data_IF_515779381961
#
_entry.id   IF_515779381961
#
_cell.length_a   1.000
_cell.length_b   1.000
_cell.length_c   1.000
_cell.angle_alpha   90.00
_cell.angle_beta   90.00
_cell.angle_gamma   90.00
#
_symmetry.space_group_name_H-M   'P 1'
#
loop_
_entity.id
_entity.type
_entity.pdbx_description
1 polymer ?
#
# COMPACT_ATOMS: atom_id res chain seq x y z
N UNK A 1 10.19 19.22 -73.83
CA UNK A 1 9.79 20.36 -73.41
C UNK A 1 9.19 20.65 -72.17
N UNK A 2 10.70 21.10 -71.66
CA UNK A 2 10.36 22.68 -71.21
C UNK A 2 9.62 23.00 -70.48
N UNK A 3 9.39 23.59 -69.47
CA UNK A 3 10.38 24.47 -69.03
C UNK A 3 10.32 24.60 -66.78
N UNK A 4 11.07 24.68 -66.70
CA UNK A 4 11.31 25.13 -65.18
C UNK A 4 10.92 26.75 -64.87
N UNK A 5 10.81 26.87 -63.53
CA UNK A 5 10.50 28.29 -63.08
C UNK A 5 10.80 28.05 -61.09
N UNK A 6 12.13 28.46 -60.79
CA UNK A 6 12.29 28.69 -59.75
C UNK A 6 11.96 30.36 -59.29
N UNK A 7 12.06 30.38 -57.93
CA UNK A 7 12.53 31.31 -57.27
C UNK A 7 11.52 31.90 -55.98
N UNK A 8 11.73 32.15 -54.85
CA UNK A 8 12.48 32.50 -54.13
C UNK A 8 12.15 32.46 -52.78
N UNK A 9 12.78 32.14 -51.37
CA UNK A 9 13.51 32.91 -50.29
C UNK A 9 13.10 33.63 -49.68
N UNK A 10 13.12 33.10 -48.63
CA UNK A 10 13.59 33.93 -47.42
C UNK A 10 12.20 34.25 -46.59
N UNK A 11 12.91 34.27 -44.79
CA UNK A 11 12.14 34.22 -43.78
C UNK A 11 11.57 34.89 -42.98
N UNK A 12 11.05 34.32 -41.72
CA UNK A 12 11.32 35.39 -40.34
C UNK A 12 9.83 35.04 -39.81
N UNK A 13 9.33 34.39 -38.65
CA UNK A 13 8.67 34.61 -37.99
C UNK A 13 8.50 33.43 -36.75
N UNK A 14 9.31 33.31 -35.77
CA UNK A 14 9.79 32.75 -34.47
C UNK A 14 7.70 33.15 -34.05
N UNK A 15 7.31 32.57 -33.73
CA UNK A 15 6.17 32.48 -32.61
C UNK A 15 6.42 30.84 -31.49
N UNK A 16 7.29 30.98 -30.15
CA UNK A 16 6.81 31.06 -29.00
C UNK A 16 6.01 29.55 -29.03
N UNK A 17 6.24 28.25 -28.55
CA UNK A 17 6.20 27.52 -27.40
C UNK A 17 5.30 27.08 -27.13
N UNK A 18 4.60 26.06 -27.70
CA UNK A 18 3.73 24.82 -27.35
C UNK A 18 4.59 23.56 -26.57
N UNK A 19 4.60 24.47 -25.45
CA UNK A 19 5.50 22.91 -24.36
C UNK A 19 4.45 21.62 -23.95
N UNK A 20 4.55 20.94 -24.88
CA UNK A 20 3.92 19.51 -24.91
C UNK A 20 4.29 18.98 -23.37
N UNK A 21 3.73 19.09 -22.50
CA UNK A 21 3.40 17.98 -21.26
C UNK A 21 3.47 16.71 -21.55
N UNK A 22 4.12 16.18 -22.02
CA UNK A 22 4.33 14.78 -22.11
C UNK A 22 4.66 14.21 -20.30
N UNK A 23 2.93 14.02 -19.84
CA UNK A 23 3.08 13.19 -18.47
C UNK A 23 3.52 11.83 -18.59
N UNK A 24 5.20 11.79 -18.82
CA UNK A 24 5.66 10.33 -18.33
C UNK A 24 5.09 10.69 -16.52
N UNK A 25 4.46 9.05 -17.06
CA UNK A 25 4.49 8.59 -15.25
C UNK A 25 5.93 7.94 -14.62
N UNK A 26 6.85 8.91 -14.87
CA UNK A 26 8.14 8.14 -14.55
C UNK A 26 8.18 8.40 -13.15
N UNK A 27 7.98 7.44 -12.12
CA UNK A 27 8.24 7.44 -11.25
C UNK A 27 9.80 7.31 -10.40
N UNK A 28 10.62 7.69 -11.04
CA UNK A 28 11.74 7.41 -11.08
C UNK A 28 12.63 9.24 -11.56
N UNK A 29 12.89 9.72 -10.70
CA UNK A 29 13.47 11.30 -10.80
C UNK A 29 12.54 12.09 -11.53
N UNK A 30 12.20 13.13 -10.33
CA UNK A 30 12.42 14.90 -10.46
C UNK A 30 13.75 14.97 -9.52
N UNK A 31 15.20 15.76 -9.84
CA UNK A 31 15.63 16.42 -9.61
C UNK A 31 15.49 17.82 -10.35
N UNK A 32 14.81 18.88 -9.63
CA UNK A 32 15.21 20.18 -9.71
C UNK A 32 13.73 20.97 -9.86
N UNK A 33 12.83 20.96 -8.78
CA UNK A 33 12.29 22.39 -8.27
C UNK A 33 13.05 23.05 -7.77
N UNK A 34 13.88 24.33 -8.24
CA UNK A 34 13.62 25.22 -7.16
C UNK A 34 12.12 26.08 -7.48
N UNK A 35 11.96 27.04 -6.44
CA UNK A 35 10.87 27.75 -6.09
C UNK A 35 9.29 27.35 -6.49
N UNK A 36 8.49 26.56 -5.29
CA UNK A 36 7.16 27.04 -5.36
C UNK A 36 7.13 27.27 -3.78
N UNK A 37 6.53 28.11 -3.73
CA UNK A 37 6.09 28.57 -2.12
C UNK A 37 4.48 28.33 -2.18
N UNK A 38 4.50 27.15 -1.96
CA UNK A 38 3.33 26.92 -1.66
C UNK A 38 2.40 27.50 -0.32
N UNK A 39 1.81 28.50 -0.06
CA UNK A 39 0.80 28.45 0.88
C UNK A 39 0.26 27.54 1.03
N UNK A 40 0.67 26.61 2.19
CA UNK A 40 -0.30 26.06 3.08
C UNK A 40 -1.78 26.38 3.62
N UNK A 41 -2.88 26.13 2.63
CA UNK A 41 -4.29 26.48 2.86
C UNK A 41 -4.27 25.20 4.18
N UNK A 42 -4.19 25.22 5.26
CA UNK A 42 -4.60 24.85 6.31
C UNK A 42 -6.03 24.15 6.32
N UNK A 43 -6.11 23.38 5.27
CA UNK A 43 -7.71 23.47 6.01
C UNK A 43 -7.77 22.28 7.03
N UNK A 44 -8.38 23.11 8.24
CA UNK A 44 -8.49 22.53 9.47
C UNK A 44 -8.95 20.82 9.30
N UNK A 45 -8.51 20.23 9.62
CA UNK A 45 -9.17 18.65 10.09
C UNK A 45 -10.16 18.63 11.08
N UNK A 46 -11.63 18.71 10.82
CA UNK A 46 -12.35 18.60 11.98
C UNK A 46 -11.47 17.21 12.68
N UNK A 47 -11.27 17.51 14.23
CA UNK A 47 -10.69 16.92 15.13
C UNK A 47 -11.19 15.08 14.72
N UNK A 48 -10.77 14.09 14.82
CA UNK A 48 -10.60 12.89 15.06
C UNK A 48 -10.51 12.98 16.55
N UNK A 49 -11.04 13.63 17.50
CA UNK A 49 -10.94 13.84 18.94
C UNK A 49 -9.64 12.25 19.42
N UNK A 50 -8.84 12.66 19.78
CA UNK A 50 -8.29 11.80 20.68
C UNK A 50 -9.32 11.24 21.95
N UNK A 51 -9.65 9.70 21.65
CA UNK A 51 -10.29 9.15 23.01
C UNK A 51 -9.56 9.35 24.71
N UNK A 52 -9.75 9.95 25.44
CA UNK A 52 -8.89 10.75 26.22
C UNK A 52 -8.78 9.10 26.63
N UNK A 53 -7.50 9.10 27.28
CA UNK A 53 -7.40 7.78 27.92
C UNK A 53 -7.20 8.08 29.34
N UNK A 54 -8.12 7.18 30.07
CA UNK A 54 -7.78 7.71 31.62
C UNK A 54 -6.50 6.56 32.35
N UNK A 55 -5.82 7.42 32.70
CA UNK A 55 -4.83 7.42 33.53
C UNK A 55 -4.85 6.67 35.05
N UNK A 56 -5.22 5.25 35.20
CA UNK A 56 -5.26 4.40 36.30
C UNK A 56 -4.16 4.25 37.44
N UNK A 57 -3.69 4.47 38.40
CA UNK A 57 -2.24 3.94 39.06
C UNK A 57 -2.58 2.86 39.71
N UNK A 58 -2.05 1.52 39.28
CA UNK A 58 -1.47 0.80 40.16
C UNK A 58 -0.93 -0.97 39.55
N UNK A 59 0.44 -0.34 39.57
CA UNK A 59 1.35 -1.75 39.00
C UNK A 59 0.96 -2.83 39.88
N UNK A 60 -0.09 -3.76 39.41
CA UNK A 60 0.02 -5.32 39.41
C UNK A 60 0.54 -5.69 37.97
N UNK A 61 1.74 -6.26 37.95
CA UNK A 61 2.04 -7.21 37.02
C UNK A 61 1.42 -7.70 36.28
N UNK A 62 0.80 -7.00 34.59
CA UNK A 62 -0.20 -7.71 33.99
C UNK A 62 0.31 -8.72 33.57
N UNK A 63 -0.55 -9.87 33.60
CA UNK A 63 0.03 -11.25 32.87
C UNK A 63 0.10 -10.72 31.10
N UNK A 64 0.78 -11.29 30.31
CA UNK A 64 0.65 -11.17 29.00
C UNK A 64 0.89 -12.79 28.23
N UNK A 65 -0.03 -13.26 27.49
CA UNK A 65 -0.30 -14.26 26.66
C UNK A 65 0.09 -14.36 25.29
N UNK A 66 -0.03 -15.12 24.48
CA UNK A 66 0.23 -15.30 23.06
C UNK A 66 -0.37 -16.42 22.70
N UNK A 67 -0.86 -15.81 21.17
CA UNK A 67 -2.10 -16.95 20.65
C UNK A 67 -1.85 -17.16 19.15
N UNK A 68 -1.94 -17.82 18.54
CA UNK A 68 -1.74 -18.13 17.37
C UNK A 68 -3.46 -17.68 16.07
N UNK A 69 -3.73 -16.74 15.83
CA UNK A 69 -4.94 -16.04 15.33
C UNK A 69 -5.16 -17.22 14.11
N UNK A 70 -4.45 -18.16 13.88
CA UNK A 70 -4.83 -18.72 12.30
C UNK A 70 -5.87 -20.11 13.40
N UNK A 71 -5.36 -20.43 14.45
CA UNK A 71 -6.05 -21.54 14.80
C UNK A 71 -7.18 -21.17 16.21
N UNK A 72 -6.69 -20.14 16.66
CA UNK A 72 -8.16 -19.33 18.13
C UNK A 72 -8.97 -18.33 17.41
N UNK A 73 -10.36 -19.09 17.38
CA UNK A 73 -11.58 -18.46 16.88
C UNK A 73 -11.90 -16.81 17.43
N UNK A 74 -11.43 -16.91 18.95
CA UNK A 74 -10.69 -15.77 19.37
C UNK A 74 -10.74 -14.17 18.55
N UNK A 75 -9.62 -14.80 17.90
CA UNK A 75 -9.23 -13.51 17.14
C UNK A 75 -9.89 -13.25 16.30
N UNK A 76 -10.81 -13.95 15.36
CA UNK A 76 -11.59 -13.29 14.26
C UNK A 76 -13.01 -12.79 14.43
N UNK A 77 -13.71 -13.10 15.61
CA UNK A 77 -14.31 -12.84 16.88
C UNK A 77 -13.94 -11.18 17.20
N UNK A 78 -13.25 -11.46 17.46
CA UNK A 78 -12.15 -9.78 17.96
C UNK A 78 -12.19 -8.79 17.16
N UNK A 79 -11.32 -9.04 16.15
CA UNK A 79 -11.36 -8.38 14.90
C UNK A 79 -12.46 -7.75 14.36
N UNK A 80 -13.74 -8.71 14.13
CA UNK A 80 -14.63 -8.27 13.82
C UNK A 80 -15.38 -7.13 14.39
N UNK A 81 -15.11 -7.38 15.99
CA UNK A 81 -15.95 -6.46 16.38
C UNK A 81 -15.07 -5.07 16.83
N UNK A 82 -13.70 -4.53 16.16
CA UNK A 82 -13.10 -3.72 16.13
C UNK A 82 -12.79 -3.03 15.13
N UNK A 83 -13.44 -2.26 14.73
CA UNK A 83 -13.46 -0.71 14.07
C UNK A 83 -12.01 -0.26 13.45
N UNK A 84 -11.22 -0.31 14.51
CA UNK A 84 -9.85 0.10 14.24
C UNK A 84 -9.13 -1.45 13.02
N UNK A 85 -9.82 -2.58 13.23
CA UNK A 85 -9.19 -3.33 12.21
C UNK A 85 -9.05 -3.07 11.04
N UNK A 86 -8.12 -3.76 10.67
CA UNK A 86 -8.14 -3.21 9.27
C UNK A 86 -7.89 -4.81 8.12
N UNK A 87 -8.15 -4.60 7.11
CA UNK A 87 -7.61 -6.09 6.02
C UNK A 87 -6.55 -7.02 6.57
N UNK A 88 -5.54 -6.05 6.68
CA UNK A 88 -4.24 -6.94 7.55
C UNK A 88 -4.46 -7.36 9.00
N UNK A 89 -5.49 -7.72 9.73
CA UNK A 89 -5.77 -7.70 10.83
C UNK A 89 -6.43 -9.27 10.57
N UNK A 90 -7.01 -9.47 9.25
CA UNK A 90 -8.14 -10.73 8.88
C UNK A 90 -7.15 -11.68 8.56
N UNK A 91 -7.91 -12.85 9.11
CA UNK A 91 -7.57 -14.46 8.44
C UNK A 91 -6.94 -14.64 7.48
N UNK A 92 -8.24 -14.36 6.81
CA UNK A 92 -7.26 -14.23 5.23
C UNK A 92 -5.98 -14.46 4.74
N UNK A 93 -5.79 -12.86 5.08
CA UNK A 93 -4.09 -11.94 5.47
C UNK A 93 -3.14 -12.90 5.80
N UNK A 94 -3.57 -13.40 6.86
CA UNK A 94 -2.76 -14.19 7.73
C UNK A 94 -2.29 -15.37 7.16
N UNK A 95 -3.42 -16.18 6.63
CA UNK A 95 -2.96 -17.91 5.92
C UNK A 95 -2.02 -17.34 4.68
N UNK A 96 -2.19 -16.22 3.47
CA UNK A 96 -1.75 -16.22 2.40
C UNK A 96 -0.26 -15.55 2.92
N UNK A 97 0.27 -15.09 3.89
CA UNK A 97 1.13 -14.72 4.46
C UNK A 97 1.83 -16.54 4.79
N UNK A 98 1.12 -17.40 5.75
CA UNK A 98 1.95 -18.22 6.38
C UNK A 98 2.02 -19.24 5.25
N UNK A 99 1.41 -19.50 4.03
CA UNK A 99 1.23 -20.47 2.91
C UNK A 99 2.04 -20.03 2.17
N UNK A 100 2.16 -18.73 2.08
CA UNK A 100 3.35 -17.85 0.81
C UNK A 100 4.69 -18.33 1.23
N UNK A 101 4.68 -17.82 2.90
CA UNK A 101 6.50 -17.58 2.80
C UNK A 101 6.82 -18.38 4.39
N UNK A 102 5.72 -18.72 4.70
CA UNK A 102 6.11 -19.72 5.88
C UNK A 102 6.27 -18.90 7.31
N UNK A 103 5.70 -17.49 7.10
CA UNK A 103 5.52 -16.65 8.07
C UNK A 103 4.63 -17.22 9.25
N UNK A 104 5.12 -17.18 10.47
CA UNK A 104 4.57 -17.39 11.81
C UNK A 104 3.69 -16.41 12.41
N UNK A 105 1.67 -16.06 12.11
CA UNK A 105 1.53 -14.85 12.67
C UNK A 105 1.21 -15.48 14.11
N UNK A 106 1.27 -14.29 15.16
CA UNK A 106 1.37 -14.38 16.72
C UNK A 106 0.50 -12.90 17.09
N UNK A 107 -0.06 -13.10 17.96
CA UNK A 107 -0.90 -12.07 19.08
C UNK A 107 -0.15 -12.21 20.23
N UNK A 108 -0.20 -10.78 20.39
CA UNK A 108 0.67 -10.49 21.90
C UNK A 108 -0.98 -9.93 22.69
N UNK A 109 -1.00 -10.28 24.08
CA UNK A 109 -2.74 -10.07 24.75
C UNK A 109 -2.42 -10.28 26.25
N UNK A 110 -2.89 -9.18 26.68
CA UNK A 110 -3.00 -9.11 28.40
C UNK A 110 -4.19 -9.79 28.49
N UNK A 111 -5.26 -10.52 27.41
CA UNK A 111 -6.22 -11.33 27.86
C UNK A 111 -6.17 -12.75 28.21
N UNK A 112 -6.58 -13.03 29.14
CA UNK A 112 -5.99 -14.69 30.02
C UNK A 112 -6.97 -15.56 28.66
N UNK A 113 -6.21 -16.89 28.52
CA UNK A 113 -6.75 -17.85 27.67
C UNK A 113 -8.45 -18.14 28.13
N UNK A 114 -9.30 -18.67 27.19
CA UNK A 114 -10.69 -18.99 27.24
C UNK A 114 -11.66 -17.78 27.49
N UNK A 115 -10.58 -16.56 27.68
CA UNK A 115 -11.96 -15.63 27.63
C UNK A 115 -11.92 -14.58 26.41
N UNK A 116 -12.82 -13.89 26.01
CA UNK A 116 -12.82 -13.05 24.82
C UNK A 116 -12.19 -12.08 24.98
N UNK A 117 -11.33 -11.83 23.68
CA UNK A 117 -9.99 -10.52 23.77
C UNK A 117 -10.55 -9.29 23.92
N UNK A 118 -9.81 -9.14 24.62
CA UNK A 118 -10.02 -7.59 24.83
C UNK A 118 -8.71 -6.19 24.33
N UNK A 119 -8.05 -6.80 24.05
CA UNK A 119 -6.43 -6.34 23.31
C UNK A 119 -6.06 -7.35 22.72
N UNK A 120 -5.43 -6.69 21.08
CA UNK A 120 -4.05 -7.55 21.03
C UNK A 120 -3.47 -6.69 19.65
N UNK A 121 -1.96 -7.04 19.89
CA UNK A 121 -0.70 -6.92 19.16
C UNK A 121 -0.36 -7.60 18.35
N UNK A 122 -0.61 -7.40 16.83
CA UNK A 122 -0.46 -8.60 16.01
C UNK A 122 1.03 -8.70 15.21
N UNK A 123 1.55 -9.59 15.16
CA UNK A 123 3.22 -9.75 14.80
C UNK A 123 2.97 -11.16 13.40
N UNK A 124 3.87 -10.98 12.50
CA UNK A 124 4.15 -12.09 12.05
C UNK A 124 5.52 -12.32 12.85
N UNK A 125 6.18 -13.57 13.23
CA UNK A 125 7.85 -13.76 13.16
C UNK A 125 8.19 -14.33 12.16
N UNK A 126 9.26 -13.88 11.70
CA UNK A 126 9.98 -13.94 10.60
C UNK A 126 11.23 -14.87 10.76
N UNK A 127 11.59 -15.84 10.62
CA UNK A 127 12.68 -16.70 10.66
C UNK A 127 13.37 -16.72 9.21
N UNK A 128 15.08 -16.28 9.24
CA UNK A 128 15.27 -15.87 8.05
C UNK A 128 17.15 -16.18 8.33
N UNK A 129 17.85 -17.88 7.64
CA UNK A 129 19.32 -17.65 7.66
C UNK A 129 20.12 -16.52 7.02
N UNK A 130 19.81 -15.53 6.06
CA UNK A 130 19.78 -14.80 5.44
C UNK A 130 19.75 -12.76 6.36
N UNK A 131 18.99 -12.98 6.74
CA UNK A 131 18.20 -11.70 7.15
C UNK A 131 18.26 -11.78 8.83
N UNK A 132 18.33 -13.24 9.78
CA UNK A 132 17.85 -13.38 10.95
C UNK A 132 16.43 -13.34 11.25
N UNK A 133 16.09 -13.41 13.14
CA UNK A 133 14.85 -13.57 13.12
C UNK A 133 14.29 -12.41 13.13
N UNK A 134 13.37 -11.54 13.37
CA UNK A 134 12.29 -10.96 13.51
C UNK A 134 10.99 -10.66 14.17
N UNK A 135 10.38 -9.54 14.66
CA UNK A 135 8.72 -9.38 14.72
C UNK A 135 8.34 -8.52 13.66
N UNK A 136 7.34 -8.86 12.95
CA UNK A 136 7.27 -7.48 12.09
C UNK A 136 5.46 -7.52 12.24
N UNK A 137 4.91 -6.10 12.42
CA UNK A 137 3.24 -6.40 12.52
C UNK A 137 2.90 -5.56 11.09
N UNK A 138 3.01 -5.58 9.94
CA UNK A 138 3.02 -6.87 9.40
C UNK A 138 3.54 -7.13 8.13
N UNK A 139 4.06 -8.18 7.74
CA UNK A 139 4.78 -8.24 6.51
C UNK A 139 3.96 -7.60 4.99
N UNK A 140 4.30 -6.56 4.07
CA UNK A 140 3.91 -6.45 2.93
C UNK A 140 2.17 -5.79 3.66
N UNK A 141 2.18 -5.29 4.57
CA UNK A 141 0.82 -4.27 5.02
C UNK A 141 1.47 -2.82 5.00
N UNK A 142 0.46 -2.18 4.27
CA UNK A 142 0.76 -0.99 4.18
C UNK A 142 0.67 -0.50 6.17
N UNK A 143 -0.21 -0.72 7.03
CA UNK A 143 -0.27 -0.03 8.16
C UNK A 143 -0.66 -1.56 9.17
N UNK A 144 -0.62 -1.83 10.24
CA UNK A 144 -1.32 -2.42 11.35
C UNK A 144 -1.32 -2.02 12.51
N UNK A 145 -2.69 -1.61 13.05
CA UNK A 145 -2.86 -0.74 14.03
C UNK A 145 -3.08 -2.04 15.52
N UNK A 146 -2.23 -1.32 16.10
CA UNK A 146 -2.58 -2.26 17.71
C UNK A 146 -3.70 -1.81 18.01
N UNK A 147 -4.22 -3.16 18.58
CA UNK A 147 -5.90 -3.41 18.92
C UNK A 147 -5.91 -2.94 20.39
N UNK A 148 -5.78 -2.00 20.77
CA UNK A 148 -6.18 -1.96 22.77
C UNK A 148 -6.97 -0.65 22.78
N UNK A 149 -7.13 -0.58 23.79
CA UNK A 149 -8.24 0.52 24.49
C UNK A 149 -7.65 1.55 25.42
N UNK A 150 -6.36 1.37 25.71
CA UNK A 150 -5.63 2.53 26.72
C UNK A 150 -3.84 2.11 26.27
N UNK A 151 -3.03 3.40 26.60
CA UNK A 151 -1.83 3.80 26.59
C UNK A 151 -1.55 2.93 27.33
N UNK A 152 -1.81 2.16 28.41
CA UNK A 152 -1.30 1.24 29.41
C UNK A 152 -1.19 -0.62 28.83
N UNK A 153 -2.63 -0.55 28.23
CA UNK A 153 -2.80 -1.65 27.87
C UNK A 153 -1.79 -2.06 26.56
N UNK A 154 -1.02 -0.74 25.55
CA UNK A 154 -0.23 -1.12 24.82
C UNK A 154 1.17 -1.35 25.50
N UNK A 155 1.27 -0.18 26.82
CA UNK A 155 2.76 -0.31 26.97
C UNK A 155 3.11 -1.65 27.38
N UNK A 156 2.02 -1.98 27.89
CA UNK A 156 2.31 -3.59 28.53
C UNK A 156 2.77 -4.53 27.74
N UNK A 157 1.54 -4.16 26.27
CA UNK A 157 2.14 -5.49 25.05
C UNK A 157 3.58 -5.24 24.12
N UNK A 158 4.13 -3.48 24.04
CA UNK A 158 5.24 -3.47 23.84
C UNK A 158 6.48 -3.80 24.33
N UNK A 159 6.47 -3.89 25.90
CA UNK A 159 7.21 -4.34 26.74
C UNK A 159 7.27 -5.87 26.80
N UNK A 160 6.21 -6.49 26.49
CA UNK A 160 6.22 -8.03 26.21
C UNK A 160 6.74 -8.22 24.64
N UNK A 161 6.72 -7.55 24.06
CA UNK A 161 7.06 -7.38 22.30
C UNK A 161 8.70 -7.27 22.57
N UNK A 162 9.30 -6.58 23.18
CA UNK A 162 10.32 -6.24 23.58
C UNK A 162 11.18 -7.38 24.16
N UNK A 163 10.35 -8.09 25.51
CA UNK A 163 11.30 -9.52 26.46
C UNK A 163 11.35 -10.28 24.99
N UNK A 164 10.54 -10.56 23.95
CA UNK A 164 10.57 -11.77 23.04
C UNK A 164 11.60 -11.60 22.25
N UNK A 165 11.43 -10.59 21.83
CA UNK A 165 12.99 -9.65 20.83
C UNK A 165 14.02 -9.92 21.48
N UNK A 166 14.10 -9.61 22.86
CA UNK A 166 15.85 -9.79 23.58
C UNK A 166 15.81 -11.53 24.28
N UNK A 167 14.45 -12.01 24.58
CA UNK A 167 14.96 -13.64 25.09
C UNK A 167 15.06 -14.65 23.80
N UNK A 168 15.26 -14.16 22.70
CA UNK A 168 15.12 -15.15 21.15
C UNK A 168 16.34 -14.66 20.40
N UNK A 169 16.71 -13.35 20.82
CA UNK A 169 18.00 -12.81 19.75
C UNK A 169 17.41 -12.32 18.84
N UNK A 170 15.98 -12.17 18.62
CA UNK A 170 15.79 -11.37 17.34
C UNK A 170 16.51 -10.12 17.19
N UNK A 171 16.46 -9.72 15.69
CA UNK A 171 17.63 -8.62 15.06
C UNK A 171 16.44 -7.27 15.61
N UNK A 172 15.22 -7.15 15.71
CA UNK A 172 14.08 -6.58 16.36
C UNK A 172 12.55 -6.70 15.71
N UNK A 173 11.70 -5.66 16.78
CA UNK A 173 10.69 -5.61 16.24
C UNK A 173 10.19 -4.14 15.66
N UNK A 174 8.95 -4.47 14.75
CA UNK A 174 8.62 -3.44 13.41
C UNK A 174 6.89 -3.25 14.22
N UNK A 175 6.32 -2.20 13.99
CA UNK A 175 5.21 -1.87 14.41
C UNK A 175 4.39 -0.75 13.14
N UNK A 176 3.55 -1.34 12.77
CA UNK A 176 2.92 -0.05 12.04
C UNK A 176 1.50 0.56 12.10
N UNK A 177 1.73 1.43 13.34
CA UNK A 177 0.77 2.08 13.37
C UNK A 177 -0.06 3.39 12.75
N UNK A 178 -1.49 3.32 12.38
CA UNK A 178 -1.81 4.85 11.89
C UNK A 178 -2.46 5.69 12.82
N UNK A 179 -3.03 5.13 14.01
CA UNK A 179 -3.83 6.31 15.40
C UNK A 179 -2.88 6.46 16.63
N UNK A 180 -1.95 5.44 16.85
CA UNK A 180 -1.32 5.79 18.53
C UNK A 180 0.29 6.08 18.15
N UNK A 181 0.83 7.26 19.03
CA UNK A 181 1.60 7.71 19.19
C UNK A 181 2.66 6.23 20.33
N UNK A 182 4.14 6.33 20.22
CA UNK A 182 4.82 5.52 21.10
C UNK A 182 5.12 5.84 22.29
N UNK A 183 4.62 6.87 22.77
CA UNK A 183 4.40 7.64 24.01
C UNK A 183 5.99 7.68 24.69
N UNK A 184 5.97 6.94 25.69
CA UNK A 184 7.31 6.67 26.82
C UNK A 184 7.88 5.29 26.37
N UNK A 185 7.63 4.15 25.30
CA UNK A 185 7.92 3.10 24.79
C UNK A 185 9.46 3.24 24.26
N UNK A 186 10.31 2.12 24.53
CA UNK A 186 11.50 1.86 24.26
C UNK A 186 11.32 1.74 22.66
N UNK A 187 10.14 1.68 22.08
CA UNK A 187 10.14 2.07 20.44
C UNK A 187 10.47 2.74 20.00
N UNK A 188 10.89 2.99 19.10
CA UNK A 188 10.96 4.42 18.35
C UNK A 188 10.90 4.61 17.34
N UNK A 189 10.76 5.91 16.77
CA UNK A 189 10.78 6.32 15.37
C UNK A 189 11.48 5.53 14.07
N UNK A 190 11.33 4.91 13.26
CA UNK A 190 12.37 4.57 12.52
C UNK A 190 12.29 4.81 10.52
N UNK A 191 10.73 4.79 10.17
CA UNK A 191 10.18 5.35 8.89
C UNK A 191 9.32 6.03 9.03
N UNK A 192 9.23 7.08 7.89
CA UNK A 192 7.49 7.67 7.65
C UNK A 192 7.28 7.82 6.49
N UNK A 193 6.05 7.82 6.36
CA UNK A 193 5.47 7.46 5.23
C UNK A 193 4.31 8.59 4.95
N UNK A 194 3.99 8.90 3.89
CA UNK A 194 2.41 9.61 3.48
C UNK A 194 1.65 8.75 3.12
N UNK A 195 0.50 8.56 4.36
CA UNK A 195 -0.78 7.89 4.16
C UNK A 195 -1.86 8.30 3.43
N UNK A 196 -3.17 7.85 2.27
CA UNK A 196 -3.85 8.66 1.97
C UNK A 196 -4.71 7.38 2.17
N UNK A 197 -6.11 8.45 2.15
CA UNK A 197 -7.28 7.95 2.29
C UNK A 197 -9.02 8.49 1.28
N UNK A 198 -9.15 8.23 1.15
CA UNK A 198 -10.43 8.90 0.15
C UNK A 198 -11.72 8.44 0.58
N UNK A 199 -12.50 9.55 1.54
CA UNK A 199 -14.13 9.42 2.16
C UNK A 199 -14.85 8.96 0.96
N UNK A 200 -15.88 8.10 1.03
CA UNK A 200 -16.88 8.11 0.30
C UNK A 200 -18.22 7.87 0.92
N UNK A 201 -18.24 8.20 1.83
CA UNK A 201 -19.46 8.89 2.78
C UNK A 201 -20.30 9.62 1.93
N UNK A 202 -20.50 10.67 1.12
CA UNK A 202 -20.47 11.91 0.22
C UNK A 202 -21.38 11.16 -0.84
N UNK A 203 -22.09 12.08 -1.26
CA UNK A 203 -22.95 11.51 -2.62
C UNK A 203 -21.52 11.68 -3.87
N UNK A 204 -21.82 10.69 -4.74
CA UNK A 204 -20.52 10.27 -6.13
C UNK A 204 -20.63 11.77 -6.62
N UNK A 205 -21.20 12.28 -7.25
CA UNK A 205 -21.43 13.80 -7.45
C UNK A 205 -20.63 14.74 -7.02
N UNK A 206 -20.44 14.74 -5.71
CA UNK A 206 -19.41 15.45 -5.17
C UNK A 206 -18.36 14.86 -4.61
N UNK A 207 -17.80 13.42 -4.88
CA UNK A 207 -16.70 12.99 -4.57
C UNK A 207 -15.77 12.66 -6.02
N UNK A 208 -16.61 13.07 -7.18
CA UNK A 208 -15.84 13.28 -8.44
C UNK A 208 -15.80 14.82 -8.35
N UNK A 209 -16.43 15.53 -8.52
CA UNK A 209 -16.25 17.31 -8.33
C UNK A 209 -14.96 17.92 -7.55
N UNK A 210 -14.71 16.85 -6.35
CA UNK A 210 -13.32 16.67 -5.84
C UNK A 210 -11.67 16.66 -6.39
N UNK A 211 -12.20 15.37 -7.50
CA UNK A 211 -10.86 14.97 -8.31
C UNK A 211 -10.02 16.30 -9.55
N UNK A 212 -9.22 16.17 -9.13
CA UNK A 212 -8.40 17.03 -10.19
C UNK A 212 -9.32 17.14 -12.16
N UNK A 213 -9.20 18.01 -12.31
CA UNK A 213 -9.65 17.96 -13.56
C UNK A 213 -9.11 17.39 -14.66
N UNK A 214 -7.61 18.00 -14.63
CA UNK A 214 -6.63 17.14 -16.12
C UNK A 214 -6.25 16.37 -15.56
N UNK A 215 -5.79 15.59 -14.78
CA UNK A 215 -5.26 14.75 -14.05
C UNK A 215 -5.86 13.37 -13.77
N UNK A 216 -7.43 13.62 -13.69
CA UNK A 216 -8.23 12.39 -13.46
C UNK A 216 -9.48 12.84 -14.25
N UNK A 217 -10.40 13.92 -14.33
CA UNK A 217 -11.35 13.56 -14.90
C UNK A 217 -11.55 13.24 -15.92
N UNK A 218 -10.39 14.31 -16.92
CA UNK A 218 -9.93 14.18 -18.17
C UNK A 218 -9.27 13.52 -18.63
N UNK A 219 -8.69 12.07 -17.84
CA UNK A 219 -8.52 10.86 -18.11
C UNK A 219 -9.41 9.58 -18.31
N UNK A 220 -10.86 9.90 -17.39
CA UNK A 220 -11.49 9.07 -16.91
C UNK A 220 -12.57 9.29 -18.72
N UNK A 221 -12.77 10.67 -18.49
CA UNK A 221 -13.40 10.76 -20.39
C UNK A 221 -12.64 10.20 -21.38
N UNK A 222 -11.62 10.51 -20.87
CA UNK A 222 -10.37 9.83 -22.53
C UNK A 222 -10.63 8.33 -22.54
N UNK A 223 -10.64 7.56 -21.40
CA UNK A 223 -10.38 5.87 -21.16
C UNK A 223 -11.74 5.56 -21.85
N UNK A 224 -13.10 6.19 -21.70
CA UNK A 224 -14.43 5.77 -22.09
C UNK A 224 -14.23 6.10 -23.41
N UNK A 225 -14.10 7.35 -24.06
CA UNK A 225 -13.55 8.02 -25.63
C UNK A 225 -12.89 6.49 -26.41
N UNK A 226 -11.96 6.32 -25.62
CA UNK A 226 -11.16 5.18 -26.15
C UNK A 226 -11.69 3.95 -26.21
N UNK A 227 -12.70 3.65 -25.39
CA UNK A 227 -13.65 2.30 -25.37
C UNK A 227 -12.94 1.06 -24.80
N UNK A 228 -12.37 1.43 -24.05
CA UNK A 228 -11.28 0.73 -22.49
C UNK A 228 -12.49 -0.80 -22.41
N UNK A 229 -12.05 -1.91 -22.51
CA UNK A 229 -12.77 -2.95 -21.91
C UNK A 229 -12.48 -3.20 -20.39
N UNK A 230 -13.69 -2.96 -19.79
CA UNK A 230 -13.21 -3.32 -18.01
C UNK A 230 -13.70 -4.29 -18.10
N UNK A 231 -12.88 -5.11 -17.20
CA UNK A 231 -12.77 -6.52 -16.40
C UNK A 231 -13.31 -6.38 -15.14
N UNK A 232 -13.60 -7.19 -14.03
CA UNK A 232 -13.13 -7.27 -12.56
C UNK A 232 -13.68 -8.97 -12.27
N UNK A 233 -12.83 -9.01 -11.48
CA UNK A 233 -13.50 -10.62 -10.54
C UNK A 233 -12.08 -11.03 -9.97
N UNK A 234 -12.14 -12.41 -9.57
CA UNK A 234 -10.89 -13.39 -8.74
C UNK A 234 -10.55 -14.32 -9.92
N UNK A 235 -10.76 -14.37 -11.07
CA UNK A 235 -10.32 -15.57 -11.89
C UNK A 235 -8.86 -15.56 -12.12
N UNK A 236 -8.42 -16.66 -12.52
CA UNK A 236 -6.71 -17.27 -13.12
C UNK A 236 -6.67 -16.30 -14.51
N UNK A 237 -7.82 -16.01 -15.14
CA UNK A 237 -7.42 -15.18 -16.04
C UNK A 237 -6.94 -13.38 -16.06
N UNK A 238 -8.23 -13.18 -14.94
CA UNK A 238 -7.38 -11.66 -14.47
C UNK A 238 -6.07 -11.64 -13.74
N UNK A 239 -5.85 -13.00 -13.06
CA UNK A 239 -4.65 -12.85 -12.40
C UNK A 239 -3.32 -12.85 -13.14
N UNK A 240 -3.64 -13.57 -14.23
CA UNK A 240 -2.77 -13.61 -15.06
C UNK A 240 -1.99 -12.57 -16.19
N UNK A 241 -3.59 -11.57 -16.18
CA UNK A 241 -3.33 -10.10 -16.97
C UNK A 241 -2.58 -9.32 -16.13
N UNK A 242 -3.17 -9.22 -15.05
CA UNK A 242 -2.90 -8.54 -13.46
C UNK A 242 -0.96 -8.91 -13.13
N UNK A 243 -0.69 -10.39 -13.03
CA UNK A 243 0.66 -10.59 -12.74
C UNK A 243 1.26 -10.11 -14.10
N UNK A 244 1.04 -10.33 -15.14
CA UNK A 244 1.60 -10.03 -16.70
C UNK A 244 2.10 -7.87 -16.71
N UNK A 245 1.13 -7.72 -16.24
CA UNK A 245 1.69 -6.25 -16.08
C UNK A 245 2.12 -5.93 -14.84
N UNK A 246 1.80 -6.44 -13.45
CA UNK A 246 3.19 -6.05 -12.40
C UNK A 246 4.91 -6.37 -12.62
N UNK A 247 4.26 -7.78 -13.33
CA UNK A 247 6.29 -8.18 -13.99
C UNK A 247 6.67 -7.52 -14.25
N UNK A 248 6.19 -6.68 -15.85
CA UNK A 248 7.03 -5.65 -16.70
C UNK A 248 7.16 -4.14 -16.07
N UNK A 249 6.01 -3.95 -15.04
CA UNK A 249 5.64 -2.75 -14.08
C UNK A 249 7.61 -2.83 -13.31
N UNK A 250 7.58 -4.02 -12.78
CA UNK A 250 8.79 -4.63 -11.59
C UNK A 250 10.44 -4.60 -12.75
N UNK A 251 10.29 -4.83 -13.67
CA UNK A 251 11.36 -4.87 -14.51
C UNK A 251 11.42 -3.59 -14.74
N UNK A 252 10.66 -3.04 -15.51
CA UNK A 252 11.06 -1.18 -15.43
C UNK A 252 11.89 -0.26 -14.15
N UNK A 253 11.03 -1.05 -13.25
CA UNK A 253 11.53 -0.74 -11.91
C UNK A 253 13.31 -1.17 -11.40
N UNK A 254 13.45 -1.88 -12.09
CA UNK A 254 15.08 -3.06 -11.64
C UNK A 254 14.43 -3.63 -10.03
N UNK A 255 13.20 -4.22 -9.82
CA UNK A 255 13.14 -4.69 -8.97
C UNK A 255 12.24 -6.17 -9.34
N UNK A 256 12.74 -6.91 -8.66
CA UNK A 256 11.90 -8.22 -8.66
C UNK A 256 10.31 -8.16 -8.25
N UNK A 257 9.38 -8.98 -8.76
CA UNK A 257 8.42 -9.41 -8.55
C UNK A 257 7.92 -10.29 -7.30
N UNK A 258 6.82 -9.91 -6.10
CA UNK A 258 6.64 -10.81 -5.71
C UNK A 258 6.06 -11.97 -6.82
N UNK A 259 6.34 -13.34 -5.67
CA UNK A 259 5.71 -14.65 -6.54
C UNK A 259 4.35 -14.62 -7.02
N UNK A 260 4.00 -15.51 -7.77
CA UNK A 260 2.70 -15.61 -8.72
C UNK A 260 2.13 -16.12 -8.08
N UNK A 261 2.35 -16.85 -6.77
CA UNK A 261 1.58 -18.01 -5.59
C UNK A 261 1.12 -17.27 -4.60
N UNK A 262 1.92 -15.88 -4.39
CA UNK A 262 1.43 -14.64 -3.31
C UNK A 262 -0.07 -14.23 -3.67
N UNK A 263 -0.07 -14.21 -5.01
CA UNK A 263 -0.96 -13.76 -5.58
C UNK A 263 -2.09 -14.76 -5.72
N UNK A 264 -1.87 -15.79 -5.70
CA UNK A 264 -3.00 -16.87 -5.83
C UNK A 264 -3.34 -17.00 -4.40
N UNK A 265 -2.85 -16.90 -3.64
CA UNK A 265 -2.83 -17.60 -2.04
C UNK A 265 -3.84 -16.46 -1.75
N UNK A 266 -3.70 -14.89 -1.84
CA UNK A 266 -4.54 -14.27 -1.67
C UNK A 266 -5.92 -14.34 -2.14
N UNK A 267 -6.06 -14.28 -3.43
CA UNK A 267 -6.95 -14.83 -4.22
C UNK A 267 -8.10 -16.03 -4.00
N UNK A 268 -7.38 -17.58 -3.27
CA UNK A 268 -8.25 -18.04 -2.61
C UNK A 268 -8.59 -17.87 -0.64
N UNK A 269 -7.77 -17.24 0.04
CA UNK A 269 -8.20 -17.01 0.91
C UNK A 269 -9.16 -15.54 0.99
N UNK A 270 -9.16 -14.79 0.23
CA UNK A 270 -9.93 -13.34 0.34
C UNK A 270 -11.60 -14.01 -0.62
N UNK A 271 -11.38 -14.85 -1.58
CA UNK A 271 -12.26 -15.45 -2.26
C UNK A 271 -13.04 -13.69 -3.19
N UNK A 272 -14.46 -13.52 -2.47
CA UNK A 272 -15.08 -12.61 -3.17
C UNK A 272 -14.63 -11.23 -2.64
N UNK A 273 -13.56 -11.08 -1.34
CA UNK A 273 -13.10 -9.48 -0.82
C UNK A 273 -11.87 -9.38 -1.52
N UNK A 274 -11.76 -9.98 -2.73
CA UNK A 274 -10.78 -9.81 -3.66
C UNK A 274 -11.10 -9.42 -5.04
N UNK A 275 -10.52 -8.57 -5.65
CA UNK A 275 -11.27 -8.19 -7.26
C UNK A 275 -9.82 -7.64 -7.41
N UNK A 276 -9.62 -8.02 -9.00
CA UNK A 276 -8.41 -7.67 -9.95
C UNK A 276 -9.55 -7.34 -10.38
N UNK A 277 -9.04 -6.17 -11.47
CA UNK A 277 -9.82 -4.91 -11.77
C UNK A 277 -8.56 -4.73 -13.29
N UNK A 278 -9.11 -4.86 -14.30
CA UNK A 278 -8.59 -5.00 -16.02
C UNK A 278 -9.44 -4.18 -16.37
N UNK A 279 -8.31 -2.87 -17.39
CA UNK A 279 -8.28 -2.41 -18.61
C UNK A 279 -7.99 -2.69 -20.06
N UNK A 280 -8.47 -3.26 -20.80
CA UNK A 280 -7.90 -3.55 -21.94
C UNK A 280 -7.90 -2.90 -23.05
N UNK A 281 -7.13 -2.55 -24.20
CA UNK A 281 -7.44 -2.04 -25.21
C UNK A 281 -6.94 -3.16 -26.52
N UNK A 282 -7.92 -3.39 -27.11
CA UNK A 282 -8.00 -4.09 -28.51
C UNK A 282 -7.56 -5.44 -28.10
N UNK A 283 -8.38 -6.00 -26.98
CA UNK A 283 -7.95 -7.47 -26.10
C UNK A 283 -6.93 -7.26 -25.45
N UNK A 284 -5.72 -6.42 -25.33
CA UNK A 284 -4.47 -6.27 -24.70
C UNK A 284 -4.63 -5.48 -23.21
N UNK A 285 -4.44 -6.03 -22.26
CA UNK A 285 -4.31 -6.05 -20.59
C UNK A 285 -3.20 -4.55 -20.79
N UNK A 286 -3.53 -3.36 -20.39
CA UNK A 286 -2.85 -2.01 -20.17
C UNK A 286 -2.75 -1.49 -18.57
N UNK A 287 -3.50 -1.44 -18.16
CA UNK A 287 -3.92 -1.32 -16.63
C UNK A 287 -3.90 -2.45 -15.65
N UNK A 288 -3.78 -2.51 -14.29
CA UNK A 288 -4.81 -3.37 -13.38
C UNK A 288 -4.76 -2.73 -12.32
N UNK A 289 -5.78 -3.20 -11.63
CA UNK A 289 -5.49 -2.89 -9.95
C UNK A 289 -6.13 -4.56 -9.36
N UNK A 290 -5.43 -4.40 -8.01
CA UNK A 290 -5.92 -5.34 -7.02
C UNK A 290 -6.27 -4.49 -5.77
N UNK A 291 -7.36 -4.62 -5.50
CA UNK A 291 -8.23 -4.38 -4.15
C UNK A 291 -8.45 -5.46 -3.31
N UNK A 292 -8.89 -5.05 -2.06
CA UNK A 292 -9.17 -6.12 -0.88
C UNK A 292 -10.44 -5.16 -0.11
N UNK A 293 -11.23 -5.80 -0.06
CA UNK A 293 -12.42 -5.22 1.01
C UNK A 293 -12.80 -6.49 2.25
N UNK A 294 -12.62 -5.64 3.69
CA UNK A 294 -12.76 -5.66 4.61
C UNK A 294 -13.66 -4.67 5.27
N UNK A 295 -14.97 -5.29 6.12
CA UNK A 295 -16.29 -4.44 6.50
C UNK A 295 -16.40 -2.85 5.62
N UNK A 296 -16.02 -2.20 6.17
CA UNK A 296 -16.30 -0.39 5.65
C UNK A 296 -15.62 -0.35 4.59
N UNK A 297 -13.75 -0.49 5.02
CA UNK A 297 -12.60 0.12 3.89
C UNK A 297 -12.48 -1.15 2.87
N UNK A 298 -12.65 -0.62 1.75
CA UNK A 298 -11.99 -1.41 0.38
C UNK A 298 -10.58 -0.66 0.77
N UNK A 299 -9.55 -1.57 0.37
CA UNK A 299 -7.94 -1.65 0.13
C UNK A 299 -7.35 -1.17 -1.03
N UNK A 300 -6.55 -0.34 -1.93
CA UNK A 300 -6.22 -0.75 -2.72
C UNK A 300 -4.90 -1.30 -2.19
N UNK A 301 -4.44 -2.34 -2.97
CA UNK A 301 -3.43 -2.85 -2.78
C UNK A 301 -2.35 -3.14 -3.47
N UNK A 302 -2.35 -3.05 -5.18
CA UNK A 302 -1.67 -3.42 -6.04
C UNK A 302 -2.19 -2.94 -7.04
N UNK A 303 -1.59 -2.05 -7.99
CA UNK A 303 -1.05 -1.40 -9.26
C UNK A 303 -0.24 -1.65 -10.25
N UNK A 304 -0.96 -1.66 -11.40
CA UNK A 304 0.29 -2.19 -12.40
C UNK A 304 -0.13 -1.46 -13.71
N UNK A 305 0.78 -0.50 -14.65
CA UNK A 305 0.06 -0.25 -15.98
C UNK A 305 1.34 -0.87 -16.97
N UNK A 306 1.21 -1.02 -18.50
CA UNK A 306 1.70 -0.83 -19.56
C UNK A 306 2.15 1.01 -19.89
N UNK A 307 3.21 1.50 -19.57
CA UNK A 307 3.21 2.89 -19.73
C UNK A 307 3.41 3.47 -20.98
N UNK A 308 3.20 2.57 -22.12
CA UNK A 308 2.95 2.73 -23.64
C UNK A 308 1.55 3.48 -23.50
N UNK A 309 0.48 2.91 -23.06
CA UNK A 309 -1.07 3.31 -23.44
C UNK A 309 -1.59 3.80 -21.66
N UNK A 310 -0.90 4.75 -21.09
CA UNK A 310 -1.17 5.52 -20.07
C UNK A 310 -1.67 6.82 -20.54
N UNK A 311 -1.44 7.25 -21.77
CA UNK A 311 -1.98 8.54 -22.61
C UNK A 311 -3.87 7.96 -22.42
N UNK A 312 -4.52 6.53 -22.46
CA UNK A 312 -5.73 6.16 -23.08
C UNK A 312 -6.47 6.09 -21.51
N UNK A 313 -6.20 6.56 -20.15
CA UNK A 313 -6.48 6.67 -19.18
C UNK A 313 -6.69 5.09 -18.52
N UNK A 314 -6.18 4.21 -18.71
CA UNK A 314 -6.54 2.58 -17.92
C UNK A 314 -7.01 2.96 -16.64
N UNK A 315 -5.38 2.95 -16.13
CA UNK A 315 -6.00 3.44 -14.43
C UNK A 315 -6.36 4.47 -13.67
N UNK A 316 -7.26 5.81 -14.23
CA UNK A 316 -7.86 6.75 -14.26
C UNK A 316 -9.70 5.76 -14.42
N UNK A 317 -9.95 5.05 -15.43
CA UNK A 317 -10.73 3.94 -15.37
C UNK A 317 -10.70 3.00 -14.32
N UNK A 318 -10.10 2.30 -13.91
CA UNK A 318 -9.93 1.25 -13.24
C UNK A 318 -10.54 1.42 -11.73
N UNK A 319 -9.63 3.05 -10.89
CA UNK A 319 -9.95 3.59 -9.93
C UNK A 319 -11.57 4.36 -10.10
N UNK A 320 -11.84 4.90 -10.89
CA UNK A 320 -13.25 5.80 -10.94
C UNK A 320 -14.46 3.90 -10.70
N UNK A 321 -14.14 3.09 -11.36
CA UNK A 321 -14.99 2.30 -11.44
C UNK A 321 -15.29 1.51 -9.79
N UNK A 322 -13.64 1.30 -9.50
CA UNK A 322 -13.23 1.04 -7.90
C UNK A 322 -14.26 1.77 -6.98
N UNK A 323 -14.12 3.48 -7.39
CA UNK A 323 -14.92 4.46 -6.60
C UNK A 323 -16.64 4.43 -6.62
N UNK A 324 -16.81 3.83 -7.60
CA UNK A 324 -18.32 3.80 -8.03
C UNK A 324 -18.81 2.31 -7.66
N UNK A 325 -18.28 1.34 -7.67
CA UNK A 325 -18.56 0.17 -7.04
C UNK A 325 -18.95 0.23 -5.20
N UNK A 326 -17.46 1.00 -4.93
CA UNK A 326 -17.83 1.14 -3.43
C UNK A 326 -18.61 1.53 -2.63
N UNK A 327 -19.24 2.86 -3.75
CA UNK A 327 -20.41 3.31 -3.05
C UNK A 327 -21.61 2.64 -3.26
N UNK A 328 -22.06 2.18 -4.51
CA UNK A 328 -22.91 1.23 -4.43
C UNK A 328 -23.02 -0.06 -3.17
N UNK A 329 -21.76 -0.59 -3.11
CA UNK A 329 -21.64 -1.55 -1.46
C UNK A 329 -21.45 -0.55 -0.61
N UNK A 330 -21.74 0.70 0.07
CA UNK A 330 -22.21 1.10 1.04
C UNK A 330 -20.72 0.93 1.72
N UNK A 331 -19.47 0.79 1.42
CA UNK A 331 -18.00 1.40 1.88
C UNK A 331 -17.92 3.07 2.11
N UNK A 332 -17.91 3.44 3.46
CA UNK A 332 -17.56 4.25 3.65
C UNK A 332 -15.66 5.30 3.26
N UNK A 333 -14.94 4.01 3.06
CA UNK A 333 -13.39 4.38 2.92
C UNK A 333 -13.02 3.53 1.81
N UNK A 334 -12.46 4.40 1.00
CA UNK A 334 -10.98 3.36 0.36
C UNK A 334 -9.42 4.13 0.50
N UNK A 335 -8.94 3.47 1.13
CA UNK A 335 -7.53 3.16 1.44
C UNK A 335 -6.77 3.03 0.13
N UNK A 336 -6.11 4.30 0.08
CA UNK A 336 -5.04 4.28 -1.40
C UNK A 336 -3.40 3.55 -0.63
N UNK A 337 -3.65 3.30 0.64
CA UNK A 337 -2.39 2.72 1.08
C UNK A 337 -1.04 4.06 1.53
N UNK A 338 0.11 3.33 1.60
CA UNK A 338 0.83 4.37 2.05
C UNK A 338 2.06 4.49 0.43
N UNK A 339 2.70 5.86 0.73
CA UNK A 339 3.72 5.95 -0.62
C UNK A 339 5.13 6.88 0.39
N UNK A 340 5.80 6.00 0.05
CA UNK A 340 7.45 6.46 0.37
C UNK A 340 7.44 8.59 0.26
N UNK A 341 8.03 9.45 1.54
CA UNK A 341 7.56 10.48 1.24
C UNK A 341 8.59 10.97 0.20
N UNK A 342 9.23 10.40 -0.50
CA UNK A 342 10.10 11.06 -1.75
C UNK A 342 9.70 10.77 -3.00
N UNK A 343 8.12 10.21 -2.75
CA UNK A 343 8.24 9.93 -4.11
C UNK A 343 6.43 10.41 -4.28
N UNK A 344 6.96 12.03 -4.55
CA UNK A 344 6.05 13.04 -4.86
C UNK A 344 5.29 12.51 -5.54
N UNK A 345 5.62 11.88 -7.49
CA UNK A 345 4.71 11.67 -7.96
C UNK A 345 3.46 10.76 -7.43
N UNK A 346 4.04 10.12 -6.33
CA UNK A 346 2.97 9.03 -6.21
C UNK A 346 1.84 9.81 -5.24
N UNK A 347 2.32 10.32 -4.63
CA UNK A 347 2.00 10.97 -3.47
C UNK A 347 0.78 12.27 -4.41
N UNK A 348 1.36 12.63 -4.89
CA UNK A 348 0.21 13.76 -6.02
C UNK A 348 -0.74 13.00 -6.89
N UNK A 349 -0.24 11.82 -7.34
CA UNK A 349 -1.39 10.81 -8.01
C UNK A 349 -2.56 10.68 -7.03
N UNK A 350 -2.21 10.41 -5.83
CA UNK A 350 -3.56 10.10 -4.57
C UNK A 350 -4.29 11.28 -4.60
N UNK A 351 -3.72 12.43 -3.82
CA UNK A 351 -3.88 13.88 -3.93
C UNK A 351 -5.06 14.16 -4.99
N UNK A 352 -4.46 13.97 -6.08
CA UNK A 352 -5.71 14.30 -7.47
C UNK A 352 -6.52 13.63 -7.49
N UNK A 353 -7.01 12.54 -6.71
CA UNK A 353 -8.19 11.76 -6.36
C UNK A 353 -8.82 12.77 -5.56
N UNK A 354 -8.65 13.68 -4.50
CA UNK A 354 -9.33 13.90 -3.61
C UNK A 354 -8.60 13.09 -2.19
N UNK A 355 -7.88 12.90 -2.35
CA UNK A 355 -8.15 11.75 -1.24
C UNK A 355 -7.47 12.39 0.18
N UNK A 356 -7.23 12.78 1.02
CA UNK A 356 -6.59 12.74 2.34
C UNK A 356 -5.32 12.59 2.91
N UNK A 357 -3.85 13.16 2.93
CA UNK A 357 -2.86 12.42 3.29
C UNK A 357 -3.03 12.65 4.69
N UNK A 358 -2.00 11.56 5.32
CA UNK A 358 -1.56 11.58 6.77
C UNK A 358 -0.06 11.40 6.95
N UNK A 359 0.66 11.12 8.12
CA UNK A 359 1.64 11.28 7.86
C UNK A 359 1.29 9.31 8.81
N UNK A 360 2.08 8.44 8.08
CA UNK A 360 2.15 6.98 8.74
C UNK A 360 3.61 6.56 9.52
N UNK A 361 3.98 6.49 10.38
CA UNK A 361 4.95 6.77 11.10
C UNK A 361 5.07 5.02 11.70
N UNK A 362 6.10 4.02 11.22
CA UNK A 362 6.52 3.04 11.89
C UNK A 362 7.77 2.95 12.61
N UNK A 363 7.45 2.00 14.02
CA UNK A 363 7.77 1.89 14.70
C UNK A 363 9.07 0.76 15.53
N UNK A 364 10.29 0.77 15.66
CA UNK A 364 11.31 0.11 15.53
C UNK A 364 12.03 -0.24 17.15
N UNK A 365 11.86 -1.54 17.42
CA UNK A 365 12.73 -2.00 18.75
C UNK A 365 13.74 -3.08 18.30
N UNK A 366 15.21 -2.52 18.80
CA UNK A 366 15.94 -1.82 19.64
C UNK A 366 15.81 -0.44 18.28
N UNK A 367 15.49 0.70 18.94
CA UNK A 367 16.08 1.92 18.36
C UNK A 367 17.10 2.00 16.98
N UNK A 368 17.18 1.82 15.86
CA UNK A 368 18.44 1.58 15.51
C UNK A 368 18.17 2.24 13.97
N UNK A 369 19.40 3.58 13.81
CA UNK A 369 18.89 4.46 12.55
C UNK A 369 18.65 3.66 11.25
N UNK A 370 17.80 4.22 10.32
CA UNK A 370 17.61 3.72 9.15
C UNK A 370 18.45 3.25 8.28
N UNK A 371 19.00 2.27 8.28
CA UNK A 371 19.72 1.70 7.32
C UNK A 371 19.37 2.17 5.67
N UNK A 372 19.55 2.35 4.65
CA UNK A 372 19.53 2.81 3.61
C UNK A 372 18.90 0.88 3.18
N UNK A 373 17.57 0.91 2.53
CA UNK A 373 17.31 -0.02 2.02
C UNK A 373 18.25 -1.05 0.82
N UNK A 374 18.71 -2.04 1.13
CA UNK A 374 19.08 -3.32 -0.04
C UNK A 374 18.91 -3.03 -1.20
N UNK A 375 17.57 -2.72 -1.57
CA UNK A 375 16.91 -2.16 -3.13
C UNK A 375 17.00 -0.81 -3.24
N UNK A 376 17.87 0.15 -2.51
CA UNK A 376 18.40 1.47 -3.21
C UNK A 376 19.51 1.23 -3.40
N UNK A 377 20.24 -0.17 -3.24
CA UNK A 377 21.91 -0.12 -4.13
C UNK A 377 21.90 -0.07 -5.75
N UNK A 378 22.62 0.85 -6.27
CA UNK A 378 22.77 1.00 -7.46
C UNK A 378 23.09 -0.03 -8.29
N UNK A 379 24.01 -1.42 -7.77
CA UNK A 379 24.34 -1.89 -7.87
C UNK A 379 23.50 -3.40 -8.50
N UNK A 380 22.60 -3.25 -7.52
CA UNK A 380 21.71 -4.24 -7.48
C UNK A 380 20.93 -3.89 -8.19
N UNK A 381 20.14 -2.79 -8.81
CA UNK A 381 19.53 -2.17 -9.90
C UNK A 381 19.83 -2.58 -10.62
N UNK A 382 21.04 -2.43 -11.25
CA UNK A 382 22.00 -2.05 -12.84
C UNK A 382 21.80 -3.92 -12.70
N UNK A 383 22.12 -4.70 -12.07
CA UNK A 383 21.79 -6.61 -12.37
C UNK A 383 20.79 -6.79 -12.74
N UNK A 384 20.01 -6.29 -11.96
CA UNK A 384 18.25 -6.44 -12.19
C UNK A 384 17.62 -6.25 -13.42
N UNK A 385 18.25 -4.61 -13.67
CA UNK A 385 17.40 -3.97 -15.45
C UNK A 385 17.90 -4.99 -16.19
N UNK A 386 19.23 -5.86 -16.52
CA UNK A 386 19.87 -6.75 -17.10
C UNK A 386 19.02 -8.28 -17.25
N UNK A 387 18.65 -7.99 -16.38
CA UNK A 387 18.34 -9.89 -15.85
C UNK A 387 17.00 -10.38 -16.63
N UNK A 388 17.28 -11.28 -17.49
CA UNK A 388 15.83 -12.18 -17.84
C UNK A 388 14.24 -12.37 -16.93
N UNK A 389 13.54 -12.00 -17.32
CA UNK A 389 12.51 -12.19 -16.56
C UNK A 389 11.82 -13.97 -15.47
N UNK A 390 12.77 -14.69 -15.90
CA UNK A 390 12.75 -15.68 -15.32
C UNK A 390 13.50 -15.78 -14.45
N UNK A 391 15.11 -15.01 -14.16
CA UNK A 391 15.75 -14.70 -13.46
C UNK A 391 15.31 -13.82 -11.97
N UNK A 392 14.44 -12.98 -12.83
CA UNK A 392 13.70 -11.90 -11.51
C UNK A 392 13.12 -12.86 -10.95
N UNK A 393 11.75 -13.53 -11.36
CA UNK A 393 10.82 -14.42 -11.10
C UNK A 393 11.62 -14.98 -10.05
N UNK A 394 12.54 -15.78 -10.84
CA UNK A 394 13.57 -16.84 -9.20
C UNK A 394 13.95 -16.10 -7.86
N UNK A 395 14.87 -14.82 -8.45
CA UNK A 395 15.04 -13.94 -7.55
C UNK A 395 14.36 -13.19 -6.26
N UNK A 396 12.74 -13.15 -7.38
CA UNK A 396 11.42 -12.58 -6.23
C UNK A 396 11.04 -14.01 -5.32
N UNK A 397 10.64 -14.82 -5.58
CA UNK A 397 10.62 -15.65 -5.07
C UNK A 397 11.38 -16.34 -3.68
N UNK A 398 12.68 -16.14 -3.88
CA UNK A 398 14.05 -16.53 -2.63
C UNK A 398 13.86 -15.41 -1.88
N UNK A 399 13.97 -14.13 -2.60
CA UNK A 399 14.37 -12.78 -1.78
C UNK A 399 12.98 -12.63 -0.96
N UNK A 400 11.62 -12.21 -1.27
CA UNK A 400 10.44 -11.95 -0.37
C UNK A 400 10.19 -13.07 0.42
N UNK A 401 10.96 -14.19 0.86
CA UNK A 401 10.89 -15.17 2.01
C UNK A 401 11.44 -14.35 3.04
N UNK A 402 12.72 -13.79 3.02
CA UNK A 402 13.50 -13.49 3.97
C UNK A 402 13.68 -11.61 4.32
N UNK A 403 12.78 -11.16 3.40
CA UNK A 403 12.43 -9.32 3.33
C UNK A 403 11.37 -9.22 4.08
N UNK A 404 10.50 -9.79 4.18
CA UNK A 404 9.04 -9.56 4.84
C UNK A 404 8.60 -8.84 6.04
#
# INVERSE_FOLDING_TARGET
>A
MDTNVEQHVAPLGERSGGTGFTSEMDLGRMTNFRNWTATPNAVMVRDARPIPLVRNVEQAKTSVYTLDPLSDPRWSEFVARRDQASVFHSVPWLRALQKTYGYEPIVVTTTPPRVALRNGLLFCRIQSWLTGSRLVSLPFSDHCEPLVNSTKELDELLAAAQQDVDARRCKYAEIRPILIEPGSSPFGTHLTYCFHRLDLRGPIDEIFRRFHKDCVQRKIRRAEKEKLVYQEGNSPELLRAFYRLLTGMRRRKALPPQPITWFERLAEEFGNDLKIRVASHNGLPVASILTLSHKKVMTYKYGCSDTSYNKLGGMALLFWKTIQEAKEQAFDELDFGRSDSDNLGLIAFKDHWGATSSSLTYWKYPRTQASSSWMNNRVMRRAASAAPDILLRVAGKLLYKHIG
#
